data_IF_572409742511
#
_entry.id   IF_572409742511
#
_cell.length_a   1.000
_cell.length_b   1.000
_cell.length_c   1.000
_cell.angle_alpha   90.00
_cell.angle_beta   90.00
_cell.angle_gamma   90.00
#
_symmetry.space_group_name_H-M   'P 1'
#
loop_
_entity.id
_entity.type
_entity.pdbx_description
1 polymer ?
#
# COMPACT_ATOMS: atom_id res chain seq x y z
N UNK A 1 -13.38 36.69 -18.68
CA UNK A 1 -12.50 35.00 -19.55
C UNK A 1 -12.91 34.36 -18.75
N UNK A 2 -13.98 33.52 -19.21
CA UNK A 2 -14.50 32.61 -18.62
C UNK A 2 -13.96 31.20 -17.50
N UNK A 3 -14.09 31.17 -16.32
CA UNK A 3 -13.41 30.06 -15.78
C UNK A 3 -13.80 28.38 -16.68
N UNK A 4 -12.54 27.94 -17.59
CA UNK A 4 -12.58 26.53 -18.29
C UNK A 4 -12.71 25.81 -16.84
N UNK A 5 -14.11 25.39 -17.23
CA UNK A 5 -14.60 23.90 -16.42
C UNK A 5 -14.17 23.37 -16.77
N UNK A 6 -12.99 22.06 -16.32
CA UNK A 6 -12.44 21.09 -16.35
C UNK A 6 -14.19 20.33 -17.00
N UNK A 7 -14.33 20.05 -18.13
CA UNK A 7 -15.32 19.16 -18.83
C UNK A 7 -14.89 18.09 -18.63
N UNK A 8 -15.98 17.29 -18.29
CA UNK A 8 -16.17 15.87 -18.74
C UNK A 8 -15.57 15.69 -19.93
N UNK A 9 -14.07 14.59 -20.41
CA UNK A 9 -14.18 14.40 -21.24
C UNK A 9 -14.36 12.61 -21.83
N UNK A 10 -15.23 12.97 -23.08
CA UNK A 10 -15.89 11.85 -23.78
C UNK A 10 -14.72 10.79 -24.39
N UNK A 11 -13.79 11.51 -24.29
CA UNK A 11 -12.31 10.17 -25.14
C UNK A 11 -12.05 9.29 -24.33
N UNK A 12 -11.53 8.23 -25.58
CA UNK A 12 -11.38 6.93 -24.44
C UNK A 12 -9.80 7.67 -23.94
N UNK A 13 -9.00 6.91 -23.00
CA UNK A 13 -8.08 7.11 -22.16
C UNK A 13 -6.97 6.71 -23.66
N UNK A 14 -5.65 7.32 -23.54
CA UNK A 14 -4.49 6.40 -24.42
C UNK A 14 -4.22 5.08 -24.54
N UNK A 15 -4.62 4.60 -25.90
CA UNK A 15 -4.64 2.56 -25.80
C UNK A 15 -3.34 2.13 -25.36
N UNK A 16 -2.09 2.80 -24.70
CA UNK A 16 -1.50 1.71 -24.38
C UNK A 16 -1.02 2.59 -22.41
N UNK A 17 -1.95 2.57 -22.21
CA UNK A 17 -2.19 2.72 -20.90
C UNK A 17 -2.75 1.85 -19.99
N UNK A 18 -2.50 1.53 -18.92
CA UNK A 18 -2.93 0.40 -18.09
C UNK A 18 -4.21 0.29 -17.67
N UNK A 19 -4.87 -0.68 -17.12
CA UNK A 19 -6.35 -0.26 -16.95
C UNK A 19 -6.33 0.33 -15.54
N UNK A 20 -7.40 0.73 -14.76
CA UNK A 20 -7.93 1.73 -13.61
C UNK A 20 -7.57 0.32 -12.50
N UNK A 21 -6.99 0.69 -11.60
CA UNK A 21 -7.24 -0.28 -10.43
C UNK A 21 -8.64 -0.72 -9.70
N UNK A 22 -9.25 0.44 -9.95
CA UNK A 22 -10.36 0.76 -9.62
C UNK A 22 -11.40 1.33 -10.17
N UNK A 23 -12.75 0.70 -11.11
CA UNK A 23 -13.22 1.50 -12.03
C UNK A 23 -14.09 2.34 -11.23
N UNK A 24 -14.23 3.45 -12.34
CA UNK A 24 -15.19 4.76 -11.97
C UNK A 24 -16.00 4.80 -13.10
N UNK A 25 -17.70 5.15 -12.82
CA UNK A 25 -18.62 5.22 -13.63
C UNK A 25 -18.77 6.79 -14.19
N UNK A 26 -18.32 7.47 -15.27
CA UNK A 26 -17.66 8.54 -15.84
C UNK A 26 -19.46 9.50 -15.55
N UNK A 27 -20.16 8.44 -16.00
CA UNK A 27 -22.08 9.22 -15.80
C UNK A 27 -22.16 9.91 -14.51
N UNK A 28 -21.06 9.40 -13.47
CA UNK A 28 -21.94 9.10 -12.13
C UNK A 28 -20.45 10.15 -11.38
N UNK A 29 -19.39 10.25 -11.76
CA UNK A 29 -18.57 11.16 -11.32
C UNK A 29 -18.59 12.98 -10.72
N UNK A 30 -18.66 13.23 -9.14
CA UNK A 30 -18.95 14.16 -9.00
C UNK A 30 -18.16 14.97 -9.93
N UNK A 31 -18.77 16.82 -9.54
CA UNK A 31 -17.89 18.00 -9.48
C UNK A 31 -16.62 17.95 -8.52
N UNK A 32 -15.67 18.24 -9.64
CA UNK A 32 -14.18 18.69 -8.55
C UNK A 32 -14.44 20.01 -7.78
N UNK A 33 -14.04 19.95 -6.70
CA UNK A 33 -14.06 21.19 -5.90
C UNK A 33 -13.26 22.42 -6.78
N UNK A 34 -13.68 23.33 -6.33
CA UNK A 34 -13.21 24.55 -7.41
C UNK A 34 -11.65 25.78 -6.89
N UNK A 35 -11.03 25.70 -7.77
CA UNK A 35 -9.62 26.36 -7.46
C UNK A 35 -10.12 28.01 -7.92
N UNK A 36 -10.25 28.46 -6.58
CA UNK A 36 -10.62 30.04 -6.95
C UNK A 36 -9.27 30.53 -7.14
N UNK A 37 -8.23 30.71 -7.09
CA UNK A 37 -6.64 31.31 -7.35
C UNK A 37 -6.46 30.70 -8.77
N UNK A 38 -6.72 31.44 -9.42
CA UNK A 38 -6.56 31.41 -11.00
C UNK A 38 -4.60 31.02 -10.96
N UNK A 39 -3.82 31.47 -10.28
CA UNK A 39 -2.36 31.28 -10.24
C UNK A 39 -2.03 29.98 -10.09
N UNK A 40 -2.87 29.25 -8.41
CA UNK A 40 -3.02 27.94 -7.72
C UNK A 40 -3.28 27.23 -9.21
N UNK A 41 -4.21 27.35 -9.68
CA UNK A 41 -4.58 26.74 -10.91
C UNK A 41 -4.14 26.22 -11.73
N UNK A 42 -3.63 27.32 -12.61
CA UNK A 42 -2.20 27.29 -13.07
C UNK A 42 -1.16 26.55 -12.84
N UNK A 43 -0.63 26.63 -11.57
CA UNK A 43 -0.02 25.75 -10.99
C UNK A 43 -0.18 24.65 -10.99
N UNK A 44 -1.23 24.19 -10.41
CA UNK A 44 -1.57 22.23 -10.51
C UNK A 44 -1.50 21.52 -11.76
N UNK A 45 -1.61 22.48 -13.08
CA UNK A 45 -1.72 21.80 -14.54
C UNK A 45 -0.67 22.03 -15.23
N UNK A 46 0.43 22.79 -14.67
CA UNK A 46 1.49 22.52 -15.39
C UNK A 46 2.67 21.84 -14.98
N UNK A 47 3.18 20.76 -16.12
CA UNK A 47 4.10 19.79 -16.14
C UNK A 47 5.90 20.94 -16.27
N UNK A 48 6.55 20.31 -15.69
CA UNK A 48 7.81 20.67 -15.37
C UNK A 48 8.28 20.76 -16.81
N UNK A 49 7.98 20.19 -17.78
CA UNK A 49 8.57 20.28 -19.17
C UNK A 49 8.08 21.14 -19.97
N UNK A 50 6.90 22.20 -19.88
CA UNK A 50 6.73 23.16 -19.58
C UNK A 50 7.80 24.44 -20.11
N UNK A 51 8.51 24.29 -18.87
CA UNK A 51 9.41 24.87 -18.50
C UNK A 51 10.76 24.92 -19.06
N UNK A 52 11.30 26.27 -19.59
CA UNK A 52 12.36 25.82 -20.47
C UNK A 52 13.61 25.37 -19.89
N UNK A 53 13.87 25.53 -18.61
CA UNK A 53 15.24 25.64 -17.87
C UNK A 53 15.20 24.64 -17.40
N UNK A 54 13.41 23.83 -17.67
CA UNK A 54 13.70 21.99 -16.64
C UNK A 54 14.95 21.17 -16.80
N UNK A 55 15.92 21.39 -18.17
CA UNK A 55 16.71 20.57 -18.57
C UNK A 55 18.12 21.28 -18.48
N UNK A 56 18.29 22.51 -17.74
CA UNK A 56 19.26 23.31 -17.33
C UNK A 56 20.27 22.63 -16.74
N UNK A 57 21.91 22.56 -16.81
CA UNK A 57 22.75 21.51 -16.69
C UNK A 57 22.90 22.09 -14.88
N UNK A 58 22.53 23.10 -14.31
CA UNK A 58 22.85 24.23 -13.27
C UNK A 58 21.43 23.19 -12.60
N UNK A 59 22.11 23.15 -11.11
CA UNK A 59 21.12 22.54 -10.29
C UNK A 59 20.17 23.25 -9.57
N UNK A 60 20.70 24.81 -9.15
CA UNK A 60 19.85 26.13 -8.92
C UNK A 60 18.90 25.76 -9.67
N UNK A 61 19.21 25.97 -11.09
CA UNK A 61 17.89 26.53 -12.42
C UNK A 61 17.44 25.39 -12.24
N UNK A 62 17.24 24.18 -12.15
CA UNK A 62 16.48 23.19 -12.48
C UNK A 62 15.40 22.78 -10.80
N UNK A 63 16.09 23.22 -9.66
CA UNK A 63 15.46 23.45 -8.58
C UNK A 63 14.47 24.51 -9.03
N UNK A 64 14.80 26.35 -9.16
CA UNK A 64 13.97 26.81 -9.43
C UNK A 64 12.59 26.57 -10.61
N UNK A 65 13.13 25.53 -11.55
CA UNK A 65 12.38 25.19 -12.33
C UNK A 65 11.07 24.26 -12.08
N UNK A 66 11.72 23.26 -11.48
CA UNK A 66 10.64 22.49 -10.19
C UNK A 66 9.99 23.47 -9.81
N UNK A 67 9.89 24.26 -8.74
CA UNK A 67 9.51 24.83 -7.76
C UNK A 67 8.51 25.83 -8.87
N UNK A 68 8.47 25.98 -10.13
CA UNK A 68 7.29 26.61 -11.05
C UNK A 68 6.41 25.67 -11.52
N UNK A 69 7.05 24.35 -11.00
CA UNK A 69 5.95 22.99 -12.08
C UNK A 69 4.86 22.38 -10.65
N UNK A 70 4.03 21.87 -10.78
CA UNK A 70 3.43 21.51 -10.15
C UNK A 70 3.29 20.24 -9.23
N UNK A 71 4.57 20.08 -9.04
CA UNK A 71 5.90 19.12 -8.43
C UNK A 71 4.89 19.06 -7.19
N UNK A 72 5.26 20.67 -6.56
CA UNK A 72 5.50 20.82 -5.35
C UNK A 72 3.96 20.64 -4.84
N UNK A 73 2.83 20.76 -5.45
CA UNK A 73 1.35 20.27 -5.27
C UNK A 73 0.77 19.23 -5.30
N UNK A 74 1.60 18.55 -6.11
CA UNK A 74 1.77 16.86 -6.35
C UNK A 74 1.92 16.32 -5.12
N UNK A 75 2.72 16.56 -4.58
CA UNK A 75 3.14 16.10 -2.78
C UNK A 75 2.54 16.55 -2.09
N UNK A 76 2.07 18.11 -1.72
CA UNK A 76 0.86 18.73 -1.40
C UNK A 76 -0.08 17.49 -1.20
N UNK A 77 -0.63 16.84 -2.00
CA UNK A 77 -2.00 16.54 -3.19
C UNK A 77 -1.95 14.86 -2.64
N UNK A 78 -0.55 14.56 -2.55
CA UNK A 78 -0.93 12.83 -2.54
C UNK A 78 -1.02 13.17 -0.89
N UNK A 79 -0.85 13.64 0.23
CA UNK A 79 -1.45 13.98 1.75
C UNK A 79 -2.73 14.01 1.19
N UNK A 80 -3.26 15.26 0.67
CA UNK A 80 -4.87 15.71 0.80
C UNK A 80 -5.56 14.53 0.11
N UNK A 81 -5.50 13.79 -1.15
CA UNK A 81 -5.63 12.37 -1.32
C UNK A 81 -5.51 11.07 -0.37
N UNK A 82 -4.65 11.14 0.36
CA UNK A 82 -4.58 9.95 1.33
C UNK A 82 -5.73 9.61 2.32
N UNK A 83 -5.43 11.21 3.05
CA UNK A 83 -6.40 11.82 3.82
C UNK A 83 -7.88 11.44 3.89
N UNK A 84 -8.22 12.42 2.71
CA UNK A 84 -10.04 12.05 2.32
C UNK A 84 -10.31 10.67 2.06
N UNK A 85 -9.70 10.04 1.22
CA UNK A 85 -9.67 8.52 0.64
C UNK A 85 -9.92 7.74 2.07
N UNK A 86 -9.11 8.20 3.16
CA UNK A 86 -8.86 7.24 4.27
C UNK A 86 -10.42 7.65 4.98
N UNK A 87 -11.08 8.78 5.14
CA UNK A 87 -11.56 9.44 6.33
C UNK A 87 -13.25 8.29 5.52
N UNK A 88 -13.14 8.71 4.22
CA UNK A 88 -14.27 8.10 3.93
C UNK A 88 -14.30 6.59 3.53
N UNK A 89 -13.02 5.98 3.08
CA UNK A 89 -13.37 4.66 3.75
C UNK A 89 -13.37 3.87 4.95
N UNK A 90 -12.89 4.60 6.05
CA UNK A 90 -12.98 4.18 7.35
C UNK A 90 -15.16 4.38 7.75
N UNK A 91 -15.47 5.03 7.41
CA UNK A 91 -16.65 5.79 7.24
C UNK A 91 -17.67 5.05 6.35
N UNK A 92 -17.22 4.31 5.28
CA UNK A 92 -17.81 3.44 4.70
C UNK A 92 -17.81 1.79 5.08
N UNK A 93 -16.22 1.54 5.62
CA UNK A 93 -16.16 0.35 5.96
C UNK A 93 -15.66 -0.30 7.68
N UNK A 94 -16.67 0.53 8.95
CA UNK A 94 -16.63 1.16 10.13
C UNK A 94 -15.81 -0.11 10.98
N UNK A 95 -16.14 -1.74 10.29
CA UNK A 95 -15.66 -2.80 11.10
C UNK A 95 -14.49 -3.28 10.39
N UNK A 96 -14.09 -2.22 9.19
CA UNK A 96 -13.04 -3.08 8.48
C UNK A 96 -11.74 -2.98 9.16
N UNK A 97 -10.51 -3.85 9.02
CA UNK A 97 -9.52 -4.04 9.91
C UNK A 97 -8.41 -2.45 9.33
N UNK A 98 -7.52 -1.88 9.34
CA UNK A 98 -6.39 -0.93 9.43
C UNK A 98 -6.16 -1.39 8.01
N UNK A 99 -5.45 -2.57 7.82
CA UNK A 99 -4.59 -3.28 6.96
C UNK A 99 -5.85 -3.24 5.66
N UNK A 100 -6.65 -3.83 5.89
CA UNK A 100 -8.03 -3.83 4.55
C UNK A 100 -8.18 -2.33 4.19
N UNK A 101 -8.55 -1.52 5.00
CA UNK A 101 -8.54 0.20 4.56
C UNK A 101 -7.38 0.68 3.70
N UNK A 102 -6.03 0.18 4.41
CA UNK A 102 -4.91 0.78 3.94
C UNK A 102 -5.24 0.38 2.62
N UNK A 103 -5.26 -1.24 2.09
CA UNK A 103 -5.33 -2.24 0.96
C UNK A 103 -6.35 -1.18 -0.44
N UNK A 104 -7.38 -0.87 0.34
CA UNK A 104 -8.60 -0.07 -0.23
C UNK A 104 -7.81 1.09 -0.61
N UNK A 105 -7.16 1.89 0.36
CA UNK A 105 -6.98 3.39 -0.12
C UNK A 105 -5.74 2.83 -1.37
N UNK A 106 -4.89 1.72 -1.29
CA UNK A 106 -3.99 2.19 -2.65
C UNK A 106 -5.16 1.51 -3.47
N UNK A 107 -5.96 0.90 -3.73
CA UNK A 107 -6.39 0.76 -5.04
C UNK A 107 -7.00 2.04 -5.15
N UNK A 108 -7.65 3.08 -4.76
CA UNK A 108 -8.26 4.20 -4.72
C UNK A 108 -7.33 5.41 -5.17
N UNK A 109 -5.89 5.34 -4.66
CA UNK A 109 -4.98 6.82 -4.79
C UNK A 109 -3.82 5.97 -5.90
N UNK A 110 -3.95 4.70 -6.58
CA UNK A 110 -3.12 4.37 -7.22
C UNK A 110 -3.01 5.22 -8.07
N UNK A 111 -1.88 5.77 -8.81
CA UNK A 111 -1.44 5.82 -10.68
C UNK A 111 -2.28 5.60 -11.58
N UNK A 112 -2.80 4.28 -11.93
CA UNK A 112 -3.50 3.80 -12.70
C UNK A 112 -5.01 4.49 -12.52
N UNK A 113 -5.53 4.44 -11.08
CA UNK A 113 -6.93 5.08 -11.01
C UNK A 113 -7.13 6.62 -11.78
N UNK A 114 -5.96 6.99 -10.80
CA UNK A 114 -6.23 8.55 -10.81
C UNK A 114 -5.55 9.15 -12.21
N UNK A 115 -5.10 8.60 -13.00
CA UNK A 115 -4.78 9.00 -14.18
C UNK A 115 -5.98 8.65 -14.94
N UNK A 116 -6.41 7.72 -14.71
CA UNK A 116 -8.27 7.53 -15.63
C UNK A 116 -8.99 8.71 -15.09
N UNK A 117 -8.96 9.10 -14.03
CA UNK A 117 -9.80 9.96 -13.21
C UNK A 117 -9.79 11.25 -14.08
N UNK A 118 -7.98 11.65 -13.85
CA UNK A 118 -7.60 12.83 -14.34
C UNK A 118 -8.28 13.21 -15.58
N UNK A 119 -8.03 12.07 -16.52
CA UNK A 119 -8.39 11.71 -18.17
C UNK A 119 -9.90 12.25 -18.27
N UNK A 120 -10.75 11.51 -17.17
CA UNK A 120 -12.49 11.76 -17.18
C UNK A 120 -12.81 13.15 -17.21
N UNK A 121 -11.77 13.50 -16.73
CA UNK A 121 -11.88 15.19 -15.85
C UNK A 121 -11.53 15.75 -17.11
N UNK A 122 -10.70 15.91 -17.89
CA UNK A 122 -10.70 16.27 -19.11
C UNK A 122 -9.23 17.35 -19.05
N UNK A 123 -8.25 16.90 -17.81
CA UNK A 123 -6.82 17.02 -17.70
C UNK A 123 -5.99 17.32 -18.49
N UNK A 124 -6.28 15.85 -19.35
CA UNK A 124 -5.21 15.89 -21.27
C UNK A 124 -5.41 17.14 -22.12
N UNK A 125 -6.54 18.12 -21.62
CA UNK A 125 -6.68 18.78 -22.76
C UNK A 125 -6.09 20.63 -22.34
N UNK A 126 -6.01 20.42 -20.67
CA UNK A 126 -5.82 21.69 -19.99
C UNK A 126 -4.07 21.61 -19.40
N UNK A 127 -3.65 20.22 -19.17
CA UNK A 127 -1.80 20.34 -19.07
C UNK A 127 -0.88 20.95 -19.62
N UNK A 128 -0.67 22.01 -19.14
CA UNK A 128 0.62 22.86 -19.64
C UNK A 128 1.96 21.85 -20.02
N UNK A 129 2.27 21.65 -21.02
CA UNK A 129 3.61 20.79 -21.38
C UNK A 129 4.20 21.05 -22.28
N UNK A 130 5.31 20.90 -22.27
CA UNK A 130 6.46 21.06 -23.97
C UNK A 130 5.49 20.62 -25.45
N UNK A 131 4.96 21.51 -25.89
CA UNK A 131 4.13 20.69 -27.50
C UNK A 131 4.76 20.13 -28.25
N UNK A 132 6.42 20.11 -28.26
CA UNK A 132 7.14 20.00 -29.25
C UNK A 132 7.76 18.82 -28.96
N UNK A 133 7.79 17.72 -27.34
CA UNK A 133 8.02 16.59 -27.49
C UNK A 133 7.26 15.72 -28.19
N UNK A 134 7.96 14.63 -29.00
CA UNK A 134 7.63 13.69 -30.14
C UNK A 134 6.16 12.66 -29.22
N UNK A 135 5.38 11.95 -30.15
CA UNK A 135 4.56 11.96 -29.57
C UNK A 135 4.50 11.04 -28.49
N UNK A 136 4.74 10.60 -28.51
CA UNK A 136 5.39 9.15 -27.10
C UNK A 136 6.01 9.70 -25.67
N UNK A 137 6.17 11.21 -26.25
CA UNK A 137 7.44 11.99 -24.66
C UNK A 137 6.06 13.02 -24.34
N UNK A 138 5.04 12.97 -25.05
CA UNK A 138 4.12 14.03 -24.53
C UNK A 138 3.87 13.62 -23.04
N UNK A 139 3.66 14.45 -22.24
CA UNK A 139 3.67 14.54 -20.97
C UNK A 139 1.57 13.92 -20.76
N UNK A 140 1.15 14.71 -21.77
CA UNK A 140 -0.19 14.16 -21.68
C UNK A 140 -0.64 12.28 -22.11
N UNK A 141 0.77 11.99 -22.69
CA UNK A 141 0.17 10.54 -22.63
C UNK A 141 0.90 9.42 -21.93
N UNK A 142 1.47 10.46 -20.80
CA UNK A 142 2.07 9.08 -19.48
C UNK A 142 0.89 9.24 -18.00
N UNK A 143 0.80 8.23 -17.77
CA UNK A 143 -0.08 7.74 -16.69
C UNK A 143 0.36 8.69 -15.55
N UNK A 144 1.50 8.42 -14.98
CA UNK A 144 1.80 8.98 -14.08
C UNK A 144 1.89 10.69 -13.52
N UNK A 145 1.95 11.36 -15.25
CA UNK A 145 2.02 12.77 -14.89
C UNK A 145 0.46 13.10 -15.13
N UNK A 146 -0.49 12.46 -15.59
CA UNK A 146 -1.62 12.52 -15.24
C UNK A 146 -2.18 12.27 -13.90
N UNK A 147 -2.07 11.42 -13.17
CA UNK A 147 -2.51 11.31 -11.87
C UNK A 147 -1.97 11.85 -11.07
N UNK A 148 -0.40 12.76 -11.05
CA UNK A 148 0.09 13.80 -10.56
C UNK A 148 -0.57 15.07 -11.08
N UNK A 149 -1.40 15.74 -12.23
CA UNK A 149 -1.86 16.85 -12.27
C UNK A 149 -3.08 16.70 -11.33
N UNK A 150 -3.97 15.42 -11.20
CA UNK A 150 -5.07 15.45 -10.27
C UNK A 150 -4.68 15.84 -8.78
N UNK A 151 -3.93 14.77 -8.43
CA UNK A 151 -3.38 15.25 -7.21
C UNK A 151 -2.85 16.66 -6.97
N UNK A 152 -2.00 17.46 -7.78
CA UNK A 152 -1.61 18.65 -7.27
C UNK A 152 -2.93 19.87 -7.56
N UNK A 153 -4.09 19.52 -8.07
CA UNK A 153 -5.30 20.44 -8.45
C UNK A 153 -6.15 20.03 -7.19
N UNK A 154 -6.26 18.61 -6.27
CA UNK A 154 -6.58 19.00 -5.44
C UNK A 154 -5.95 19.38 -3.94
N UNK A 155 -4.83 19.40 -3.80
CA UNK A 155 -3.80 20.73 -3.05
C UNK A 155 -4.22 22.12 -3.41
N UNK A 156 -4.31 22.39 -4.46
CA UNK A 156 -4.48 23.56 -5.01
C UNK A 156 -6.17 23.80 -4.71
N UNK A 157 -6.94 23.14 -4.72
CA UNK A 157 -8.60 22.81 -4.22
C UNK A 157 -8.50 23.27 -2.52
N UNK A 158 -7.42 22.54 -1.99
CA UNK A 158 -7.55 22.41 -0.50
C UNK A 158 -6.58 23.42 -0.04
N UNK A 159 -5.58 24.68 -0.70
CA UNK A 159 -5.22 25.49 -0.38
C UNK A 159 -4.89 26.43 0.98
N UNK A 160 -4.31 26.21 1.83
CA UNK A 160 -4.30 27.19 3.16
C UNK A 160 -4.47 28.68 3.19
N UNK A 161 -5.46 29.67 3.18
CA UNK A 161 -6.46 29.44 3.97
C UNK A 161 -7.58 28.50 3.71
N UNK A 162 -7.64 27.84 4.43
CA UNK A 162 -8.90 26.99 3.83
C UNK A 162 -10.80 27.44 4.60
N UNK A 163 -11.46 27.85 4.06
CA UNK A 163 -13.02 27.70 4.57
C UNK A 163 -13.65 26.53 4.69
N UNK A 164 -14.82 26.76 5.95
CA UNK A 164 -14.95 25.35 6.24
C UNK A 164 -16.36 24.96 4.52
N UNK A 165 -16.41 25.72 4.24
CA UNK A 165 -17.45 25.96 2.85
C UNK A 165 -16.30 25.39 1.61
N UNK A 166 -15.51 25.41 1.69
CA UNK A 166 -14.58 24.57 0.73
C UNK A 166 -13.73 23.68 1.06
N UNK A 167 -13.55 23.08 2.82
CA UNK A 167 -13.21 21.64 3.66
C UNK A 167 -15.04 21.32 3.24
N UNK A 168 -16.25 21.15 3.52
CA UNK A 168 -17.55 20.59 3.24
C UNK A 168 -17.31 20.17 1.70
N UNK A 169 -16.88 21.02 0.30
CA UNK A 169 -17.26 20.82 -0.93
C UNK A 169 -15.92 19.42 -1.62
N UNK A 170 -15.00 19.73 -0.67
CA UNK A 170 -13.91 18.63 -0.60
C UNK A 170 -14.38 17.49 -0.25
N UNK A 171 -15.11 17.73 1.17
CA UNK A 171 -15.67 15.95 1.90
C UNK A 171 -16.92 15.36 0.82
N UNK A 172 -17.45 16.51 0.61
CA UNK A 172 -18.91 16.19 -0.62
C UNK A 172 -18.03 15.39 -1.98
N UNK A 173 -17.25 16.24 -2.00
CA UNK A 173 -16.23 15.20 -3.64
C UNK A 173 -15.80 14.09 -3.94
N UNK A 174 -15.00 13.73 -2.17
CA UNK A 174 -14.81 11.90 -1.75
C UNK A 174 -15.99 11.39 -1.67
N UNK A 175 -16.71 11.59 -0.83
CA UNK A 175 -17.95 11.32 -0.76
C UNK A 175 -18.63 10.07 -2.01
N UNK A 176 -18.91 11.30 -2.67
CA UNK A 176 -19.96 10.92 -4.14
C UNK A 176 -18.50 10.08 -4.80
N UNK A 177 -17.80 10.57 -4.88
CA UNK A 177 -16.74 10.05 -5.90
C UNK A 177 -16.79 8.27 -4.99
N UNK A 178 -16.23 7.97 -3.89
CA UNK A 178 -16.48 6.59 -3.24
C UNK A 178 -17.55 6.06 -3.11
N UNK A 179 -18.71 6.75 -3.79
CA UNK A 179 -20.34 6.22 -3.20
C UNK A 179 -20.40 4.81 -4.20
N UNK A 180 -20.94 3.87 -3.98
CA UNK A 180 -21.25 2.85 -4.63
C UNK A 180 -21.51 3.15 -5.95
N UNK A 181 -22.50 3.62 -6.25
CA UNK A 181 -22.81 4.28 -7.67
C UNK A 181 -21.79 4.92 -8.21
N UNK A 182 -21.05 5.24 -8.02
CA UNK A 182 -19.72 5.55 -8.77
C UNK A 182 -18.91 5.20 -8.54
N UNK A 183 -18.03 4.35 -7.59
CA UNK A 183 -16.76 3.36 -7.31
C UNK A 183 -17.63 2.00 -7.62
N UNK A 184 -17.18 1.55 -8.86
CA UNK A 184 -17.52 0.51 -9.26
C UNK A 184 -16.83 -0.42 -8.41
N UNK A 185 -17.02 -1.61 -7.91
CA UNK A 185 -16.18 -2.59 -7.60
C UNK A 185 -15.75 -2.36 -5.64
N UNK A 186 -16.19 -1.44 -5.51
CA UNK A 186 -15.15 -1.31 -4.27
C UNK A 186 -15.67 -1.79 -3.09
N UNK A 187 -17.38 -2.19 -2.86
CA UNK A 187 -17.61 -3.11 -1.90
C UNK A 187 -17.17 -4.29 -1.99
N UNK A 188 -16.81 -4.89 -3.30
CA UNK A 188 -16.36 -5.80 -3.72
C UNK A 188 -15.09 -6.28 -3.75
N UNK A 189 -14.24 -5.19 -3.55
CA UNK A 189 -13.06 -5.25 -3.34
C UNK A 189 -12.76 -5.40 -1.77
N UNK A 190 -13.83 -4.95 -0.94
CA UNK A 190 -13.39 -4.27 0.55
C UNK A 190 -14.12 -6.11 1.01
N UNK A 191 -14.59 -6.49 0.21
CA UNK A 191 -14.93 -8.11 0.53
C UNK A 191 -13.88 -8.98 0.43
N UNK A 192 -13.06 -9.10 -1.20
CA UNK A 192 -12.67 -9.85 -1.54
C UNK A 192 -11.29 -9.48 -0.50
N UNK A 193 -10.42 -8.55 0.03
CA UNK A 193 -9.63 -7.76 0.64
C UNK A 193 -9.83 -8.83 2.18
N UNK A 194 -10.69 -8.30 2.82
CA UNK A 194 -11.60 -9.34 4.32
C UNK A 194 -11.55 -10.81 3.74
N UNK A 195 -11.92 -11.16 2.79
CA UNK A 195 -11.69 -12.54 2.67
C UNK A 195 -10.56 -13.20 3.03
N UNK A 196 -9.69 -12.85 1.60
CA UNK A 196 -8.34 -12.87 1.75
C UNK A 196 -7.33 -13.18 3.02
N UNK A 197 -7.76 -11.73 3.69
CA UNK A 197 -6.84 -11.64 4.99
C UNK A 197 -7.57 -12.71 5.86
N UNK A 198 -9.15 -13.58 5.85
CA UNK A 198 -9.64 -14.07 6.70
C UNK A 198 -8.97 -15.59 6.43
N UNK A 199 -8.64 -16.24 4.90
CA UNK A 199 -8.16 -17.23 4.71
C UNK A 199 -6.95 -16.97 5.00
N UNK A 200 -5.68 -16.29 4.66
CA UNK A 200 -4.26 -16.22 5.28
C UNK A 200 -4.27 -16.21 6.67
N UNK A 201 -5.10 -15.99 7.41
CA UNK A 201 -5.15 -15.91 8.87
C UNK A 201 -5.74 -17.28 9.60
N UNK A 202 -6.32 -18.33 8.34
CA UNK A 202 -6.88 -19.50 9.00
C UNK A 202 -6.22 -20.78 7.87
N UNK A 203 -4.86 -20.37 7.15
CA UNK A 203 -4.15 -21.17 6.52
C UNK A 203 -2.57 -21.71 7.27
N UNK A 204 -2.60 -22.27 8.12
CA UNK A 204 -1.93 -23.20 8.70
C UNK A 204 -2.66 -24.52 7.85
N UNK A 205 -1.79 -24.96 7.12
CA UNK A 205 -1.89 -26.70 6.54
C UNK A 205 -2.00 -27.62 7.89
N UNK A 206 -2.94 -28.22 8.17
CA UNK A 206 -2.71 -29.18 9.18
C UNK A 206 -2.16 -30.26 7.94
N UNK A 207 -1.28 -30.68 7.62
CA UNK A 207 -0.60 -31.27 6.61
C UNK A 207 -1.56 -32.59 7.42
N UNK A 208 -2.39 -32.84 6.16
CA UNK A 208 -2.98 -33.96 6.15
C UNK A 208 -2.11 -35.61 6.42
N UNK A 209 -2.60 -36.30 7.08
CA UNK A 209 -1.42 -37.65 7.32
C UNK A 209 -1.27 -38.34 6.17
N UNK A 210 -0.18 -38.31 5.82
CA UNK A 210 0.52 -39.04 4.98
C UNK A 210 0.71 -40.34 5.25
N UNK A 211 0.36 -41.11 5.29
CA UNK A 211 0.28 -42.60 5.86
C UNK A 211 1.58 -42.93 5.93
N UNK A 212 2.37 -43.21 6.83
CA UNK A 212 3.71 -43.75 7.06
C UNK A 212 4.39 -44.92 6.18
N UNK A 213 5.05 -44.81 4.80
CA UNK A 213 5.52 -45.93 4.16
C UNK A 213 6.31 -46.56 5.22
N UNK A 214 6.22 -47.79 5.21
CA UNK A 214 7.81 -48.29 5.95
C UNK A 214 8.93 -48.12 5.80
N UNK A 215 9.36 -47.86 6.65
CA UNK A 215 11.04 -47.57 6.17
C UNK A 215 12.00 -48.78 7.03
N UNK A 216 12.57 -49.21 6.39
CA UNK A 216 13.47 -50.05 6.26
C UNK A 216 14.42 -50.20 7.74
N UNK A 217 14.74 -50.51 8.39
CA UNK A 217 15.10 -50.52 9.86
C UNK A 217 17.20 -50.52 9.58
N UNK A 218 17.94 -49.69 9.31
CA UNK A 218 18.77 -49.67 10.04
C UNK A 218 19.58 -48.00 10.34
N UNK A 219 20.31 -48.99 11.68
CA UNK A 219 21.08 -47.61 11.72
C UNK A 219 20.82 -46.11 12.72
N UNK A 220 20.86 -46.25 13.57
CA UNK A 220 21.17 -44.91 14.94
C UNK A 220 22.74 -44.59 14.50
N UNK A 221 22.42 -43.25 13.92
CA UNK A 221 23.09 -41.98 14.16
C UNK A 221 22.51 -40.44 14.58
N UNK A 222 22.91 -39.62 15.46
CA UNK A 222 22.47 -38.43 16.09
C UNK A 222 23.25 -37.71 15.22
N UNK A 223 22.73 -37.23 14.50
CA UNK A 223 23.21 -35.93 13.32
C UNK A 223 22.04 -35.21 12.83
N UNK A 224 21.60 -34.02 13.66
CA UNK A 224 21.68 -32.73 13.90
C UNK A 224 21.43 -32.36 12.18
N UNK A 225 19.89 -32.33 11.52
CA UNK A 225 19.88 -32.06 10.04
C UNK A 225 19.38 -30.56 10.07
N UNK A 226 20.90 -29.81 10.15
CA UNK A 226 20.87 -28.58 9.76
C UNK A 226 20.41 -28.63 8.02
N UNK A 227 19.51 -27.97 7.80
CA UNK A 227 19.11 -27.36 6.14
C UNK A 227 19.67 -26.65 6.08
N UNK A 228 20.72 -26.55 5.31
CA UNK A 228 22.08 -25.01 5.21
C UNK A 228 21.04 -24.45 3.98
N UNK A 229 20.70 -23.52 4.16
CA UNK A 229 21.16 -21.96 3.66
C UNK A 229 20.92 -20.62 4.34
N UNK A 230 21.58 -20.35 5.57
CA UNK A 230 21.30 -18.99 5.43
C UNK A 230 22.78 -18.59 5.93
N UNK A 231 23.10 -17.51 5.46
CA UNK A 231 24.54 -16.74 5.22
C UNK A 231 24.43 -15.66 6.75
N UNK A 232 23.58 -16.26 7.13
CA UNK A 232 23.43 -15.30 8.65
C UNK A 232 24.43 -15.84 9.27
N UNK A 233 25.39 -14.68 10.36
CA UNK A 233 26.47 -14.86 11.03
C UNK A 233 26.05 -15.07 12.23
N UNK A 234 26.85 -16.05 13.16
CA UNK A 234 26.45 -16.93 13.99
C UNK A 234 25.72 -15.56 15.20
N UNK A 235 24.39 -16.30 15.67
CA UNK A 235 23.96 -15.46 16.91
C UNK A 235 24.85 -15.12 18.01
N UNK A 236 24.99 -13.81 19.12
CA UNK A 236 26.07 -14.11 20.73
C UNK A 236 24.47 -14.87 21.51
N UNK A 237 25.67 -15.60 22.18
CA UNK A 237 24.89 -16.46 23.21
C UNK A 237 24.00 -15.48 24.53
N UNK A 238 23.20 -15.53 24.94
CA UNK A 238 22.22 -15.15 26.01
C UNK A 238 21.78 -15.60 26.78
N UNK A 239 22.45 -15.30 28.11
CA UNK A 239 21.41 -16.60 29.37
C UNK A 239 20.34 -15.32 29.75
N UNK A 240 19.16 -16.28 29.52
CA UNK A 240 18.18 -15.46 30.29
C UNK A 240 17.30 -16.14 31.84
N UNK A 241 16.95 -15.65 32.12
CA UNK A 241 16.07 -16.70 33.66
C UNK A 241 15.24 -17.89 32.76
N UNK A 242 14.72 -17.44 31.88
CA UNK A 242 13.80 -18.65 31.49
C UNK A 242 14.26 -19.19 30.31
N UNK A 243 15.98 -19.65 29.98
CA UNK A 243 16.19 -20.25 29.57
C UNK A 243 15.91 -19.69 27.85
N UNK A 244 15.21 -18.76 27.90
CA UNK A 244 14.61 -18.51 26.53
C UNK A 244 14.68 -17.41 25.94
N UNK A 245 15.65 -17.10 24.81
CA UNK A 245 15.54 -16.14 24.66
C UNK A 245 15.52 -15.52 22.84
N UNK A 246 15.01 -14.44 22.99
CA UNK A 246 14.68 -13.55 21.37
C UNK A 246 16.23 -12.29 20.91
N UNK A 247 16.51 -12.97 19.70
CA UNK A 247 17.84 -11.72 19.47
C UNK A 247 16.87 -11.71 18.07
N UNK A 248 17.30 -10.12 17.71
CA UNK A 248 16.63 -9.62 16.77
C UNK A 248 17.91 -7.94 16.05
N UNK A 249 17.68 -8.21 14.89
CA UNK A 249 18.92 -7.13 14.33
C UNK A 249 19.09 -7.05 12.59
N UNK A 250 19.17 -6.08 12.47
CA UNK A 250 19.32 -5.64 10.81
C UNK A 250 20.08 -6.11 9.66
N UNK A 251 19.78 -7.21 8.87
CA UNK A 251 20.87 -7.62 7.90
C UNK A 251 20.91 -7.30 6.74
N UNK A 252 21.60 -6.62 6.16
CA UNK A 252 21.29 -6.04 4.38
C UNK A 252 20.10 -5.33 4.77
N UNK A 253 18.92 -4.62 5.25
CA UNK A 253 18.34 -4.40 5.25
C UNK A 253 16.83 -4.80 5.86
N UNK A 254 17.21 -6.25 6.25
CA UNK A 254 15.70 -7.05 6.29
C UNK A 254 16.26 -7.02 7.88
N UNK A 255 15.24 -7.30 9.01
CA UNK A 255 15.04 -8.36 9.73
C UNK A 255 15.45 -9.57 10.04
N UNK A 256 16.35 -9.98 10.98
CA UNK A 256 16.66 -10.80 11.03
C UNK A 256 16.34 -11.50 12.53
N UNK A 257 15.84 -12.83 13.06
CA UNK A 257 14.97 -12.90 14.37
C UNK A 257 15.41 -14.68 14.59
N UNK A 258 16.46 -14.59 15.70
CA UNK A 258 16.62 -16.12 16.30
C UNK A 258 15.48 -16.40 17.71
N UNK A 259 15.01 -16.95 17.75
CA UNK A 259 14.76 -18.15 18.62
C UNK A 259 15.83 -18.91 19.59
N UNK A 260 16.43 -18.51 20.79
CA UNK A 260 17.13 -19.65 21.39
C UNK A 260 16.57 -20.19 22.51
N UNK A 261 16.85 -21.23 23.13
CA UNK A 261 16.53 -22.16 24.34
C UNK A 261 17.48 -23.08 24.96
N UNK A 262 17.98 -22.37 26.23
CA UNK A 262 19.75 -22.47 26.81
C UNK A 262 20.50 -22.38 25.68
N UNK A 263 20.52 -21.02 24.91
CA UNK A 263 21.48 -20.43 24.03
C UNK A 263 21.44 -21.57 22.99
N UNK A 264 21.13 -22.62 22.44
CA UNK A 264 20.73 -23.65 21.39
C UNK A 264 19.81 -22.27 20.43
N UNK A 265 20.21 -22.64 19.04
CA UNK A 265 19.19 -21.60 18.27
C UNK A 265 18.23 -22.74 17.99
N UNK A 266 16.69 -22.33 18.58
CA UNK A 266 15.91 -23.63 18.14
C UNK A 266 14.96 -23.22 16.71
N UNK A 267 15.29 -21.49 16.17
CA UNK A 267 14.49 -21.35 14.69
C UNK A 267 15.24 -19.78 14.67
N UNK A 268 15.49 -19.42 12.99
CA UNK A 268 15.93 -18.26 12.77
C UNK A 268 14.60 -17.68 11.53
N UNK A 269 14.32 -17.01 11.25
CA UNK A 269 13.86 -16.05 10.60
C UNK A 269 14.39 -14.70 9.97
N UNK A 270 14.01 -14.44 8.25
CA UNK A 270 13.79 -13.26 8.24
C UNK A 270 13.00 -12.32 7.36
N UNK A 271 12.50 -10.99 7.81
CA UNK A 271 11.47 -10.03 7.20
C UNK A 271 11.96 -8.99 6.39
N UNK A 272 11.00 -8.08 5.98
CA UNK A 272 11.12 -7.16 5.59
C UNK A 272 10.91 -6.03 6.56
N UNK A 273 10.01 -6.66 7.58
CA UNK A 273 9.62 -5.92 8.73
C UNK A 273 9.78 -6.92 9.97
N UNK A 274 10.09 -5.63 11.15
CA UNK A 274 10.45 -6.52 12.75
C UNK A 274 9.15 -7.42 12.53
N UNK A 275 8.20 -7.22 12.95
CA UNK A 275 6.93 -7.85 13.31
C UNK A 275 6.77 -9.10 12.18
N UNK A 276 6.82 -9.13 11.34
CA UNK A 276 6.58 -10.14 9.56
C UNK A 276 7.49 -11.32 10.13
N UNK A 277 9.34 -10.78 10.55
CA UNK A 277 10.19 -12.18 10.84
C UNK A 277 9.62 -12.82 11.77
N UNK A 278 9.34 -11.85 13.40
CA UNK A 278 9.07 -12.02 14.54
C UNK A 278 7.60 -13.31 14.23
N UNK A 279 7.13 -12.96 13.50
CA UNK A 279 5.56 -13.81 13.39
C UNK A 279 6.02 -15.49 12.39
N UNK A 280 7.19 -15.09 11.74
CA UNK A 280 7.75 -16.30 11.17
C UNK A 280 8.44 -17.06 12.21
N UNK A 281 8.95 -16.75 12.68
CA UNK A 281 9.52 -17.17 14.24
C UNK A 281 8.64 -18.05 14.56
N UNK A 282 8.09 -17.53 15.36
CA UNK A 282 6.41 -18.07 16.04
C UNK A 282 5.57 -19.16 15.33
N UNK A 283 5.39 -19.11 14.06
CA UNK A 283 5.14 -20.48 12.99
C UNK A 283 5.84 -21.25 12.82
N UNK A 284 6.92 -21.00 12.74
CA UNK A 284 7.91 -22.47 12.52
C UNK A 284 8.26 -23.19 13.92
N UNK A 285 8.27 -22.46 15.09
CA UNK A 285 8.16 -22.77 16.49
C UNK A 285 6.83 -24.00 16.54
N UNK A 286 5.69 -23.37 16.18
CA UNK A 286 4.52 -23.83 16.58
C UNK A 286 4.44 -24.99 15.44
N UNK A 287 4.76 -25.30 14.33
CA UNK A 287 4.69 -25.96 13.60
C UNK A 287 5.79 -26.96 13.92
N UNK A 288 7.16 -27.04 14.60
CA UNK A 288 7.39 -28.21 15.08
C UNK A 288 6.93 -28.87 16.55
N UNK A 289 6.40 -28.10 17.14
CA UNK A 289 5.65 -28.73 18.54
C UNK A 289 4.47 -29.47 17.87
N UNK A 290 3.78 -29.10 17.08
CA UNK A 290 2.64 -29.60 16.49
C UNK A 290 3.23 -30.76 15.65
N UNK A 291 4.27 -31.19 15.49
CA UNK A 291 4.99 -32.23 14.51
C UNK A 291 5.15 -33.38 15.99
N UNK A 292 5.98 -32.58 16.94
CA UNK A 292 6.59 -33.49 18.05
C UNK A 292 5.12 -33.86 18.71
N UNK A 293 5.00 -35.67 19.28
CA UNK A 293 3.81 -35.91 20.38
C UNK A 293 3.89 -35.10 21.84
N UNK A 294 4.96 -35.05 22.00
CA UNK A 294 4.90 -34.48 23.74
C UNK A 294 4.62 -32.87 23.47
N UNK A 295 5.03 -32.28 22.52
CA UNK A 295 4.97 -30.61 22.21
C UNK A 295 3.45 -30.30 21.81
N UNK A 296 2.70 -31.26 20.75
CA UNK A 296 1.43 -31.64 20.80
C UNK A 296 0.42 -31.59 22.40
N UNK A 297 0.68 -32.46 23.30
CA UNK A 297 0.05 -32.94 24.09
C UNK A 297 0.24 -31.22 25.03
N UNK A 298 1.77 -30.65 25.36
CA UNK A 298 1.59 -29.59 26.17
C UNK A 298 1.02 -28.54 25.33
N UNK A 299 0.64 -28.76 23.92
CA UNK A 299 -0.04 -27.02 23.50
C UNK A 299 -1.66 -27.47 23.72
N UNK A 300 -1.96 -28.35 23.82
CA UNK A 300 -3.56 -28.70 24.27
C UNK A 300 -3.65 -28.27 25.62
N UNK A 301 -2.72 -29.05 26.39
CA UNK A 301 -3.21 -28.40 27.43
C UNK A 301 -3.31 -27.16 27.93
N UNK A 302 -2.02 -26.11 27.51
CA UNK A 302 -2.22 -24.67 27.26
C UNK A 302 -3.44 -24.37 27.05
N UNK A 303 -3.38 -24.36 25.78
CA UNK A 303 -4.68 -23.81 25.35
C UNK A 303 -6.40 -24.56 25.82
N UNK A 304 -5.79 -25.97 26.53
CA UNK A 304 -7.26 -25.49 27.65
C UNK A 304 -7.32 -25.02 29.27
N UNK A 305 -6.31 -24.58 29.31
CA UNK A 305 -5.64 -23.53 30.56
C UNK A 305 -6.58 -22.01 30.52
N UNK A 306 -6.15 -21.73 29.54
CA UNK A 306 -6.07 -20.06 28.84
C UNK A 306 -7.99 -20.12 28.54
N UNK A 307 -8.31 -21.00 28.08
CA UNK A 307 -10.15 -21.08 28.34
C UNK A 307 -10.93 -21.55 29.04
N UNK A 308 -10.08 -21.10 30.33
CA UNK A 308 -10.74 -22.01 31.83
C UNK A 308 -11.25 -20.93 32.59
N UNK A 309 -11.35 -19.40 32.61
CA UNK A 309 -12.12 -18.43 33.21
C UNK A 309 -12.82 -17.60 32.41
N UNK A 310 -13.72 -17.84 32.30
CA UNK A 310 -15.01 -17.13 32.14
C UNK A 310 -16.20 -18.07 33.56
N UNK A 311 -16.18 -17.43 34.43
CA UNK A 311 -17.25 -17.38 35.22
C UNK A 311 -18.03 -16.47 35.63
#
# INVERSE_FOLDING_TARGET
MSLRLLHRCEDPPPAHWDPPVLAFRRDRLPTLPAVDDQKLFAHALRHKSSIPESNDPGPVVREAADLRSNRRLEWEGDTVLCWFASVELARQFPTAASGDLSALRCLVVSHRTLSHLAWAYGFGRVLEHNPNDAPHRLAVTHQKILADSLEAYLAAACHFPLSEAKLRSVEAFFRDLLSPQCAVGLVEAAAEIRERRLRTANFVPLLSPTEPTPVSAAQTDRSTTTLRSSSLPSPPFFETASGIGWLETQLGGRWAIWLQIEGETLVTAEGTKRQEARQRVVGLVLTRLWKDPQGRAVLRNALRADGGEEQ
#
